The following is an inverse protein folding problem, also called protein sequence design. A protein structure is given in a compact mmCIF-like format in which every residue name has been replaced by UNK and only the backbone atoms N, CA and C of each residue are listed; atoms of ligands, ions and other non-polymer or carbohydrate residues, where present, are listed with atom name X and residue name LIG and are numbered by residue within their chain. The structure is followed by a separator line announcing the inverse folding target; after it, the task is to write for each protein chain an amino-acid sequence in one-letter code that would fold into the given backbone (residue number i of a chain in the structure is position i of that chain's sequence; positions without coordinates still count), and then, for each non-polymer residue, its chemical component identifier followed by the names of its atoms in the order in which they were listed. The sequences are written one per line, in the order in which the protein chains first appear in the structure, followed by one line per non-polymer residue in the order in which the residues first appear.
data_IF_673639012171
#
_entry.id   IF_673639012171
#
_cell.length_a   1.000
_cell.length_b   1.000
_cell.length_c   1.000
_cell.angle_alpha   90.00
_cell.angle_beta   90.00
_cell.angle_gamma   90.00
#
_symmetry.space_group_name_H-M   'P 1'
#
loop_
_entity.id
_entity.type
_entity.pdbx_description
1 polymer ?
#
# COMPACT_ATOMS: atom_id res chain seq x y z
N UNK A 1 -13.14 28.35 -44.14
CA UNK A 1 -12.03 27.06 -43.97
C UNK A 1 -11.15 27.32 -42.99
N UNK A 2 -11.30 26.02 -42.18
CA UNK A 2 -10.72 25.69 -40.88
C UNK A 2 -9.36 25.95 -41.30
N UNK A 3 -8.31 26.89 -40.04
CA UNK A 3 -6.78 26.01 -40.35
C UNK A 3 -6.48 25.04 -39.24
N UNK A 4 -6.14 23.90 -39.48
CA UNK A 4 -5.86 22.92 -38.33
C UNK A 4 -4.20 23.42 -38.20
N UNK A 5 -3.82 23.51 -37.06
CA UNK A 5 -2.45 24.01 -36.57
C UNK A 5 -1.95 22.39 -35.80
N UNK A 6 -1.12 21.89 -36.47
CA UNK A 6 -0.10 21.09 -35.57
C UNK A 6 1.11 21.44 -34.74
N UNK A 7 0.86 21.12 -33.43
CA UNK A 7 1.94 20.95 -32.14
C UNK A 7 2.73 19.97 -32.31
N UNK A 8 4.36 20.14 -32.55
CA UNK A 8 5.12 18.62 -32.16
C UNK A 8 5.27 18.82 -30.63
N UNK A 9 4.53 17.47 -30.61
CA UNK A 9 4.60 16.95 -29.52
C UNK A 9 6.08 16.15 -28.82
N UNK A 10 6.80 16.94 -27.81
CA UNK A 10 7.93 15.74 -27.57
C UNK A 10 7.97 14.60 -27.19
N UNK A 11 8.55 13.52 -27.41
CA UNK A 11 8.58 11.93 -26.89
C UNK A 11 8.09 11.91 -25.97
N UNK A 12 8.57 12.36 -24.94
CA UNK A 12 8.02 12.22 -23.34
C UNK A 12 7.27 12.46 -22.76
N UNK A 13 5.83 13.63 -23.46
CA UNK A 13 5.22 13.96 -23.03
C UNK A 13 3.67 13.04 -23.11
N UNK A 14 3.63 11.61 -24.10
CA UNK A 14 3.15 10.99 -24.01
C UNK A 14 3.06 9.95 -22.50
N UNK A 15 4.20 9.60 -22.37
CA UNK A 15 4.75 9.02 -20.88
C UNK A 15 4.12 9.51 -19.92
N UNK A 16 4.74 10.84 -19.93
CA UNK A 16 4.23 12.03 -18.67
C UNK A 16 2.76 11.87 -18.37
N UNK A 17 2.13 11.97 -19.23
CA UNK A 17 0.98 12.13 -19.32
C UNK A 17 0.40 10.22 -18.75
N UNK A 18 0.58 9.38 -19.12
CA UNK A 18 0.23 8.40 -18.50
C UNK A 18 0.71 8.17 -17.28
N UNK A 19 1.44 8.36 -16.75
CA UNK A 19 1.99 8.15 -15.24
C UNK A 19 0.96 9.02 -14.80
N UNK A 20 1.22 10.27 -15.04
CA UNK A 20 0.11 11.18 -13.96
C UNK A 20 -1.10 10.47 -14.00
N UNK A 21 -2.19 10.36 -15.01
CA UNK A 21 -3.01 9.53 -15.18
C UNK A 21 -3.17 8.42 -14.31
N UNK A 22 -2.14 7.64 -14.31
CA UNK A 22 -2.33 6.34 -13.22
C UNK A 22 -1.79 6.88 -12.43
N UNK A 23 -1.08 7.27 -11.73
CA UNK A 23 -0.64 7.11 -10.30
C UNK A 23 -1.53 7.15 -9.19
N UNK A 24 -2.88 7.84 -9.47
CA UNK A 24 -3.91 7.98 -8.05
C UNK A 24 -4.09 6.65 -8.08
N UNK A 25 -4.36 5.65 -9.35
CA UNK A 25 -5.39 4.34 -9.62
C UNK A 25 -4.67 3.96 -8.96
N UNK A 26 -3.00 2.91 -9.47
CA UNK A 26 -1.94 2.37 -8.75
C UNK A 26 -1.88 2.73 -7.45
N UNK A 27 -1.73 3.48 -6.71
CA UNK A 27 -1.45 4.17 -5.41
C UNK A 27 -2.74 3.24 -4.79
N UNK A 28 -3.77 3.44 -5.12
CA UNK A 28 -5.12 2.98 -4.09
C UNK A 28 -5.00 1.15 -4.33
N UNK A 29 -4.80 1.19 -5.78
CA UNK A 29 -5.02 -0.53 -5.98
C UNK A 29 -3.53 -0.86 -5.19
N UNK A 30 -2.20 -0.33 -4.72
CA UNK A 30 -1.26 -0.62 -4.13
C UNK A 30 -1.58 -0.37 -2.64
N UNK A 31 -2.22 0.49 -2.08
CA UNK A 31 -2.58 0.45 -1.00
C UNK A 31 -3.65 -1.10 -0.33
N UNK A 32 -4.75 -1.43 -1.10
CA UNK A 32 -5.58 -2.32 -1.44
C UNK A 32 -4.91 -3.59 -1.64
N UNK A 33 -4.09 -3.50 -2.32
CA UNK A 33 -3.05 -5.30 -2.22
C UNK A 33 -2.65 -5.26 -0.96
N UNK A 34 -1.87 -4.07 -0.47
CA UNK A 34 -1.07 -4.12 0.54
C UNK A 34 -2.07 -4.50 2.17
N UNK A 35 -3.04 -4.14 1.98
CA UNK A 35 -4.44 -4.37 3.14
C UNK A 35 -4.59 -5.74 2.76
N UNK A 36 -5.35 -6.71 2.10
CA UNK A 36 -5.21 -7.79 1.37
C UNK A 36 -3.94 -8.73 1.89
N UNK A 37 -2.49 -8.06 1.95
CA UNK A 37 -1.69 -9.11 1.93
C UNK A 37 -1.41 -9.46 3.41
N UNK A 38 -1.26 -8.09 4.27
CA UNK A 38 -1.43 -7.50 5.50
C UNK A 38 -2.60 -8.53 6.34
N UNK A 39 -3.62 -9.08 5.78
CA UNK A 39 -4.85 -9.48 6.32
C UNK A 39 -4.45 -10.89 5.94
N UNK A 40 -4.09 -11.48 4.89
CA UNK A 40 -3.69 -12.88 4.78
C UNK A 40 -2.58 -13.45 5.91
N UNK A 41 -1.53 -12.34 6.29
CA UNK A 41 -0.54 -12.54 6.57
C UNK A 41 -0.63 -12.42 8.20
N UNK A 42 -1.76 -12.22 8.70
CA UNK A 42 -2.05 -11.61 10.01
C UNK A 42 -1.73 -12.64 10.89
N UNK A 43 -1.65 -14.43 10.39
CA UNK A 43 -1.54 -14.87 11.31
C UNK A 43 -0.14 -15.81 11.76
N UNK A 44 0.80 -14.60 10.67
CA UNK A 44 2.57 -14.96 10.84
C UNK A 44 2.91 -13.92 11.84
N UNK A 45 3.55 -14.53 13.39
CA UNK A 45 4.00 -13.98 14.11
C UNK A 45 5.17 -12.50 14.10
N UNK A 46 5.95 -13.15 12.74
CA UNK A 46 6.67 -11.59 12.26
C UNK A 46 5.59 -10.53 12.03
N UNK A 47 4.71 -10.53 11.03
CA UNK A 47 3.67 -9.54 10.79
C UNK A 47 3.22 -9.10 11.73
N UNK A 48 2.64 -9.41 12.95
CA UNK A 48 1.89 -9.52 13.90
C UNK A 48 2.85 -8.54 15.02
N UNK A 49 4.18 -8.92 14.92
CA UNK A 49 5.10 -7.94 16.15
C UNK A 49 5.77 -6.89 15.18
N UNK A 50 6.01 -7.32 13.81
CA UNK A 50 6.85 -6.02 13.43
C UNK A 50 5.86 -5.08 12.98
N UNK A 51 4.69 -5.25 12.18
CA UNK A 51 3.85 -4.02 12.00
C UNK A 51 2.38 -4.01 12.76
N UNK A 52 2.21 -5.12 12.60
CA UNK A 52 0.57 -5.10 13.20
C UNK A 52 0.22 -4.15 14.66
N UNK A 53 1.29 -4.26 15.15
CA UNK A 53 0.90 -4.26 16.89
C UNK A 53 1.53 -2.78 16.75
N UNK A 54 1.85 -2.12 16.01
CA UNK A 54 2.66 -0.77 15.81
C UNK A 54 1.41 0.11 15.08
N UNK A 55 0.32 -0.38 14.90
CA UNK A 55 -0.71 0.44 13.99
C UNK A 55 -0.88 1.28 15.14
N UNK A 56 -1.36 2.36 14.82
CA UNK A 56 -1.70 3.67 16.33
C UNK A 56 -3.15 3.18 16.34
N UNK A 57 -3.89 3.55 17.62
CA UNK A 57 -5.22 2.97 17.55
C UNK A 57 -5.22 1.63 18.09
N UNK A 58 -5.24 1.05 17.34
CA UNK A 58 -5.31 -0.70 16.78
C UNK A 58 -4.64 -1.88 17.06
N UNK A 59 -3.32 -1.52 17.45
CA UNK A 59 -1.77 -2.27 17.54
C UNK A 59 -2.21 -3.18 18.69
N UNK A 60 -3.05 -2.69 19.73
CA UNK A 60 -3.38 -3.44 20.95
C UNK A 60 -4.38 -4.92 20.63
N UNK A 61 -4.79 -4.50 19.28
CA UNK A 61 -5.53 -5.72 19.30
C UNK A 61 -4.45 -7.13 18.70
N UNK A 62 -3.58 -6.80 18.54
CA UNK A 62 -2.35 -7.62 17.91
C UNK A 62 -1.17 -8.37 19.51
N UNK A 63 -1.58 -7.65 20.29
CA UNK A 63 -0.31 -7.39 21.26
C UNK A 63 -0.15 -9.13 22.03
N UNK A 64 0.73 -9.69 22.07
CA UNK A 64 0.64 -10.68 22.93
C UNK A 64 0.60 -9.65 25.00
N UNK A 65 -0.74 -10.17 25.60
CA UNK A 65 -0.89 -9.79 26.88
C UNK A 65 -0.55 -11.18 27.78
N UNK A 66 -0.02 -12.34 27.37
CA UNK A 66 0.63 -13.44 28.12
C UNK A 66 1.44 -13.23 28.98
N UNK A 67 1.46 -13.36 30.19
CA UNK A 67 2.68 -12.94 31.07
C UNK A 67 3.41 -14.15 30.75
N UNK A 68 5.03 -13.90 31.37
CA UNK A 68 5.91 -14.85 30.93
C UNK A 68 6.34 -15.73 31.92
N UNK A 69 5.13 -16.27 32.86
CA UNK A 69 5.14 -17.09 33.80
C UNK A 69 4.27 -18.42 33.09
N UNK A 70 3.40 -17.83 32.10
CA UNK A 70 2.07 -18.80 32.04
C UNK A 70 3.13 -19.23 30.34
N UNK A 71 4.11 -18.49 29.84
CA UNK A 71 4.79 -19.19 28.73
C UNK A 71 5.58 -20.98 29.05
N UNK A 72 5.27 -21.38 28.35
CA UNK A 72 5.90 -23.25 28.58
C UNK A 72 7.66 -22.73 28.02
N UNK A 73 8.13 -21.69 27.30
CA UNK A 73 9.24 -21.50 26.76
C UNK A 73 9.61 -19.83 27.06
#
# INVERSE_FOLDING_TARGET
MSRVHFHAVPPQKPVARFVRAWTPSLGLWGAGAGVAALYLLSVTPLVKRAFLSKVPVIGGYWADKTPASDKPF
#
